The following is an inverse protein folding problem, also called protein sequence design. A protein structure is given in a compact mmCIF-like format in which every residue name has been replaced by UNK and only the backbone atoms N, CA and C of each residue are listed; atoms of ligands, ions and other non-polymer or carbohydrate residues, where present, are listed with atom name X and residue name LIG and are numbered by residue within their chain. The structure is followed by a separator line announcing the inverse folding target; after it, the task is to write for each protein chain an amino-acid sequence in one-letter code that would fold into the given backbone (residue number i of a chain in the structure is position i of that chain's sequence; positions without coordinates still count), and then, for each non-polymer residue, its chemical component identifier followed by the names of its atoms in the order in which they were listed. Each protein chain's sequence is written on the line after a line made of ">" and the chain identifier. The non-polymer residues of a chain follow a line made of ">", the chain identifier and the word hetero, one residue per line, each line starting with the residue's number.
data_IF_015300428548
#
_entry.id   IF_015300428548
#
_cell.length_a   1.000
_cell.length_b   1.000
_cell.length_c   1.000
_cell.angle_alpha   90.00
_cell.angle_beta   90.00
_cell.angle_gamma   90.00
#
_symmetry.space_group_name_H-M   'P 1'
#
loop_
_entity.id
_entity.type
_entity.pdbx_description
1 polymer ?
#
# COMPACT_ATOMS: atom_id res chain seq x y z
N UNK A 1 -10.47 -2.21 8.91
CA UNK A 1 -9.69 -0.75 9.75
C UNK A 1 -9.32 0.38 8.53
N UNK A 2 -9.72 1.70 8.95
CA UNK A 2 -9.60 2.63 7.98
C UNK A 2 -8.50 3.59 9.10
N UNK A 3 -7.99 4.53 7.64
CA UNK A 3 -6.87 5.06 8.65
C UNK A 3 -6.70 6.52 8.22
N UNK A 4 -7.12 7.44 9.00
CA UNK A 4 -7.51 9.36 8.98
C UNK A 4 -6.34 9.84 8.89
N UNK A 5 -5.78 10.78 8.05
CA UNK A 5 -4.53 11.34 8.28
C UNK A 5 -4.89 12.91 8.76
N UNK A 6 -5.10 13.75 9.73
CA UNK A 6 -5.50 14.98 9.92
C UNK A 6 -4.22 15.99 10.63
N UNK A 7 -3.90 17.07 9.92
CA UNK A 7 -2.70 17.65 10.36
C UNK A 7 -1.47 17.35 10.92
N UNK A 8 -1.49 16.00 9.89
CA UNK A 8 0.25 14.89 10.58
C UNK A 8 -0.41 14.11 11.66
N UNK A 9 -1.40 14.33 11.91
CA UNK A 9 -1.71 13.03 13.30
C UNK A 9 -2.78 11.73 12.49
N UNK A 10 -2.42 10.58 13.08
CA UNK A 10 -2.86 9.81 12.41
C UNK A 10 -3.41 8.93 13.30
N UNK A 11 -4.91 8.51 12.50
CA UNK A 11 -5.89 7.75 13.71
C UNK A 11 -6.60 6.88 12.64
N UNK A 12 -6.86 5.72 13.90
CA UNK A 12 -7.61 4.74 13.23
C UNK A 12 -9.06 4.75 13.75
N UNK A 13 -9.70 4.05 12.60
CA UNK A 13 -11.58 4.49 12.44
C UNK A 13 -11.49 2.88 12.40
N UNK A 14 -12.12 2.30 13.40
CA UNK A 14 -12.80 0.86 13.52
C UNK A 14 -14.26 1.03 13.51
N UNK A 15 -14.83 -0.01 13.07
CA UNK A 15 -16.50 -0.20 13.21
C UNK A 15 -16.63 -1.15 13.92
N UNK A 16 -17.79 -0.51 15.23
CA UNK A 16 -17.88 -1.45 16.27
C UNK A 16 -19.59 -1.57 16.25
N UNK A 17 -19.82 -2.99 15.81
CA UNK A 17 -21.24 -3.13 15.73
C UNK A 17 -22.31 -2.60 16.78
N UNK A 18 -23.04 -1.81 16.72
CA UNK A 18 -24.21 -1.95 15.41
C UNK A 18 -23.89 -0.80 14.72
N UNK A 19 -23.43 0.15 15.02
CA UNK A 19 -23.53 1.18 14.94
C UNK A 19 -22.79 2.77 15.45
N UNK A 20 -21.94 1.89 15.46
CA UNK A 20 -20.51 2.66 16.17
C UNK A 20 -18.92 2.77 15.13
N UNK A 21 -18.74 4.06 15.12
CA UNK A 21 -17.29 3.74 14.65
C UNK A 21 -16.68 4.56 15.88
N UNK A 22 -15.36 3.98 15.88
CA UNK A 22 -14.26 4.38 17.13
C UNK A 22 -13.14 4.96 16.25
N UNK A 23 -12.94 6.30 16.79
CA UNK A 23 -11.57 6.67 16.14
C UNK A 23 -10.59 6.66 17.69
N UNK A 24 -9.37 6.51 17.13
CA UNK A 24 -8.51 6.45 18.20
C UNK A 24 -6.54 7.01 17.65
N UNK A 25 -6.29 7.59 18.18
CA UNK A 25 -5.43 8.52 17.84
C UNK A 25 -4.31 7.12 17.89
N UNK A 26 -3.27 7.37 17.03
CA UNK A 26 -1.94 6.48 16.99
C UNK A 26 -1.05 7.08 17.12
N UNK A 27 -0.72 8.20 16.47
CA UNK A 27 0.65 9.17 16.80
C UNK A 27 0.66 10.50 15.81
N UNK A 28 1.22 11.53 15.91
CA UNK A 28 1.53 12.29 15.43
C UNK A 28 2.98 12.38 15.00
N UNK A 29 2.53 12.46 12.98
CA UNK A 29 3.93 12.84 12.35
C UNK A 29 4.33 14.02 12.47
N UNK A 30 5.76 14.41 13.38
CA UNK A 30 6.50 15.07 13.63
C UNK A 30 7.27 15.78 12.05
N UNK A 31 6.51 16.37 11.29
CA UNK A 31 7.25 15.57 10.24
C UNK A 31 9.06 16.72 9.32
N UNK A 32 9.12 17.73 10.56
CA UNK A 32 9.92 18.66 10.17
C UNK A 32 11.39 17.63 11.33
N UNK A 33 10.75 17.01 12.53
CA UNK A 33 11.23 16.10 13.01
C UNK A 33 12.36 15.02 12.11
N UNK A 34 11.15 14.40 11.10
CA UNK A 34 11.73 13.21 10.52
C UNK A 34 12.31 13.63 9.29
N UNK A 35 12.05 14.63 8.49
CA UNK A 35 12.68 14.85 7.27
C UNK A 35 14.56 15.40 7.89
N UNK A 36 14.56 15.81 9.30
CA UNK A 36 15.94 15.83 9.79
C UNK A 36 16.48 14.80 10.29
N UNK A 37 15.61 13.44 10.28
CA UNK A 37 16.54 12.38 10.78
C UNK A 37 16.32 11.32 9.52
N UNK A 38 15.72 11.92 8.31
CA UNK A 38 16.12 11.43 6.69
C UNK A 38 14.89 10.19 6.24
N UNK A 39 13.91 10.47 6.87
CA UNK A 39 12.68 9.99 6.63
C UNK A 39 11.77 10.96 5.66
N UNK A 40 10.81 9.68 4.89
CA UNK A 40 10.23 10.25 3.49
C UNK A 40 8.74 9.77 3.46
N UNK A 41 7.99 10.73 3.76
CA UNK A 41 6.52 10.11 3.56
C UNK A 41 6.30 9.71 2.40
N UNK A 42 5.88 8.28 1.81
CA UNK A 42 5.19 7.55 0.48
C UNK A 42 4.03 6.96 0.53
N UNK A 43 3.39 7.27 -0.61
CA UNK A 43 1.61 6.48 -0.93
C UNK A 43 0.73 6.93 -0.11
N UNK A 44 1.06 8.57 0.07
CA UNK A 44 -0.12 9.20 0.02
C UNK A 44 -0.35 9.57 1.70
N UNK A 45 0.73 9.22 2.49
CA UNK A 45 1.10 9.32 4.08
C UNK A 45 0.57 8.18 4.90
N UNK A 46 0.49 6.75 4.33
CA UNK A 46 0.36 5.61 4.52
C UNK A 46 1.44 4.77 4.77
N UNK A 47 2.21 5.23 4.06
CA UNK A 47 3.67 4.34 3.99
C UNK A 47 4.89 5.16 4.43
N UNK A 48 5.97 5.22 5.05
CA UNK A 48 7.15 6.01 5.39
C UNK A 48 7.89 4.48 5.20
N UNK A 49 9.13 5.51 4.34
CA UNK A 49 10.83 4.97 3.70
C UNK A 49 11.54 6.23 4.92
N UNK A 50 12.49 5.71 5.51
CA UNK A 50 13.44 5.51 6.21
C UNK A 50 14.73 4.81 5.84
N UNK A 51 15.96 5.98 5.93
CA UNK A 51 17.38 4.91 6.38
C UNK A 51 17.89 4.55 7.63
N UNK A 52 18.24 3.08 7.40
CA UNK A 52 19.11 2.79 8.91
C UNK A 52 19.85 2.02 8.53
N UNK A 53 21.09 2.85 9.46
CA UNK A 53 22.32 1.73 8.60
C UNK A 53 22.33 1.87 6.90
N UNK A 54 21.81 2.26 6.29
CA UNK A 54 22.59 2.14 5.18
C UNK A 54 21.42 1.23 4.44
N UNK A 55 20.46 1.30 5.03
CA UNK A 55 19.43 0.25 4.47
C UNK A 55 17.97 1.32 4.26
N UNK A 56 17.38 0.93 3.10
CA UNK A 56 15.82 1.60 3.47
C UNK A 56 15.23 0.77 4.01
N UNK A 57 14.34 1.59 4.26
CA UNK A 57 12.98 0.58 5.96
C UNK A 57 12.06 1.36 5.31
N UNK A 58 11.05 0.20 4.77
CA UNK A 58 9.28 0.89 4.99
C UNK A 58 8.63 0.32 6.34
N UNK A 59 7.92 1.15 6.54
CA UNK A 59 7.11 0.88 7.63
C UNK A 59 5.14 1.30 7.49
N UNK A 60 4.14 1.03 7.64
CA UNK A 60 3.70 1.72 7.74
C UNK A 60 3.36 2.79 9.23
N UNK A 61 2.52 3.77 8.79
CA UNK A 61 2.02 4.94 8.96
C UNK A 61 1.92 4.98 10.34
N UNK A 62 1.27 3.97 10.97
CA UNK A 62 0.50 3.42 12.38
C UNK A 62 1.65 2.17 12.56
N UNK A 63 2.72 1.89 12.09
CA UNK A 63 3.41 0.83 13.02
C UNK A 63 4.28 1.19 13.45
N UNK A 64 5.18 1.01 14.54
CA UNK A 64 6.49 0.55 15.03
C UNK A 64 7.67 0.75 14.14
N UNK A 65 8.05 1.91 13.49
CA UNK A 65 9.12 1.94 13.27
C UNK A 65 10.44 0.87 12.97
N UNK A 66 10.46 0.02 14.06
CA UNK A 66 11.15 -0.84 14.35
C UNK A 66 10.82 -2.76 13.94
N UNK A 67 9.49 -2.39 13.36
CA UNK A 67 8.93 -3.30 12.86
C UNK A 67 8.84 -3.43 11.11
N UNK A 68 9.68 -2.13 10.63
CA UNK A 68 9.54 -2.16 9.11
C UNK A 68 10.41 -3.26 8.64
N UNK A 69 9.80 -3.03 7.16
CA UNK A 69 10.39 -4.05 6.22
C UNK A 69 11.50 -3.55 5.52
N UNK A 70 12.40 -4.15 5.43
CA UNK A 70 13.91 -3.57 4.74
C UNK A 70 13.69 -3.72 3.47
N UNK A 71 14.04 -2.77 2.64
CA UNK A 71 14.28 -3.33 1.05
C UNK A 71 15.30 -3.75 0.39
N UNK A 72 15.03 -5.70 0.29
CA UNK A 72 15.92 -6.31 0.45
C UNK A 72 16.70 -6.52 -1.15
N UNK A 73 16.47 -5.76 -2.48
CA UNK A 73 16.65 -5.81 -3.64
C UNK A 73 17.32 -4.45 -4.10
N UNK A 74 18.31 -4.47 -5.08
CA UNK A 74 19.22 -3.56 -5.71
C UNK A 74 17.44 -2.46 -6.38
N UNK A 75 17.97 -1.19 -6.60
CA UNK A 75 17.29 -0.01 -7.07
C UNK A 75 17.10 -0.77 -8.59
N UNK A 76 18.00 -1.03 -9.44
CA UNK A 76 17.95 -1.21 -10.98
C UNK A 76 16.10 -2.12 -11.12
N UNK A 77 16.44 -3.15 -10.07
CA UNK A 77 15.32 -3.77 -9.63
C UNK A 77 14.14 -3.47 -9.94
N UNK A 78 14.17 -2.29 -8.79
CA UNK A 78 12.62 -1.74 -7.92
C UNK A 78 12.58 -0.24 -9.45
N UNK A 79 13.29 0.19 -10.25
CA UNK A 79 13.51 0.68 -11.46
C UNK A 79 12.08 0.90 -11.46
N UNK A 80 10.81 1.92 -12.04
CA UNK A 80 9.71 1.81 -12.10
C UNK A 80 8.68 1.31 -11.84
N UNK A 81 9.17 0.88 -10.12
CA UNK A 81 7.96 0.53 -9.42
C UNK A 81 7.74 1.51 -8.49
N UNK A 82 6.40 1.68 -8.29
CA UNK A 82 6.03 2.50 -7.35
C UNK A 82 5.44 1.26 -5.89
N UNK A 83 5.53 1.90 -5.08
CA UNK A 83 5.39 0.91 -3.57
C UNK A 83 3.77 1.31 -3.29
N UNK A 84 3.44 0.67 -3.01
CA UNK A 84 1.60 0.50 -3.00
C UNK A 84 0.86 -0.02 -1.42
N UNK A 85 1.68 -1.40 -1.24
CA UNK A 85 1.19 -1.77 0.33
C UNK A 85 2.36 -2.16 0.91
N UNK A 86 2.06 -2.56 2.14
CA UNK A 86 2.87 -3.67 2.84
C UNK A 86 1.85 -4.20 3.37
N UNK A 87 1.80 -6.15 3.38
CA UNK A 87 0.71 -6.87 3.73
C UNK A 87 1.95 -8.67 3.95
N UNK A 88 1.10 -8.70 5.25
CA UNK A 88 1.93 -10.15 5.85
C UNK A 88 3.35 -9.99 5.77
N UNK A 89 3.88 -8.84 5.90
CA UNK A 89 5.31 -8.67 6.16
C UNK A 89 6.41 -8.43 5.04
N UNK A 90 5.24 -8.09 3.82
CA UNK A 90 5.95 -8.02 2.46
C UNK A 90 5.26 -6.65 2.36
N UNK A 91 6.25 -6.09 1.05
CA UNK A 91 6.09 -5.05 0.83
C UNK A 91 5.62 -5.29 -1.06
N UNK A 92 4.48 -4.55 -0.97
CA UNK A 92 3.90 -4.38 -2.81
C UNK A 92 4.04 -3.50 -3.22
N UNK A 93 4.69 -3.22 -4.42
CA UNK A 93 4.78 -2.83 -5.48
C UNK A 93 4.09 -2.51 -6.46
N UNK A 94 3.64 -1.99 -7.41
CA UNK A 94 3.40 -1.74 -8.63
C UNK A 94 3.87 -1.13 -9.74
N UNK A 95 3.98 -2.19 -10.93
CA UNK A 95 4.52 -1.36 -12.28
C UNK A 95 3.99 -1.88 -13.07
N UNK A 96 3.43 -0.51 -13.95
CA UNK A 96 3.24 0.11 -15.05
C UNK A 96 3.51 -1.13 -16.30
N UNK A 97 3.19 -2.01 -16.87
CA UNK A 97 3.14 -2.83 -17.81
C UNK A 97 2.50 -2.59 -19.23
N UNK A 98 2.26 -2.69 -20.66
CA UNK A 98 1.70 -2.97 -21.71
C UNK A 98 1.19 -4.46 -21.51
N UNK A 99 1.38 -5.38 -20.66
CA UNK A 99 0.93 -6.64 -20.85
C UNK A 99 -0.26 -7.20 -19.48
N UNK A 100 -0.42 -8.16 -19.61
CA UNK A 100 -1.24 -8.37 -18.67
C UNK A 100 -0.74 -8.49 -17.37
N UNK A 101 -1.41 -8.38 -16.37
CA UNK A 101 -1.38 -8.28 -14.89
C UNK A 101 -0.70 -9.64 -14.27
N UNK A 102 0.45 -9.24 -14.30
CA UNK A 102 1.28 -10.62 -13.42
C UNK A 102 1.77 -10.36 -12.06
N UNK A 103 2.24 -11.29 -11.33
CA UNK A 103 2.89 -10.95 -9.72
C UNK A 103 4.27 -11.48 -9.95
N UNK A 104 5.29 -10.84 -9.73
CA UNK A 104 6.74 -11.39 -9.66
C UNK A 104 7.20 -11.21 -8.18
N UNK A 105 7.61 -12.58 -7.39
CA UNK A 105 8.45 -12.24 -6.23
C UNK A 105 9.62 -11.76 -6.60
N UNK A 106 10.47 -10.79 -5.93
CA UNK A 106 11.47 -10.36 -6.49
C UNK A 106 12.40 -10.72 -5.11
N UNK A 107 11.95 -11.14 -4.07
CA UNK A 107 12.67 -11.37 -2.66
C UNK A 107 11.70 -11.97 -1.81
N UNK A 108 11.88 -12.51 -1.35
CA UNK A 108 11.03 -13.06 0.30
C UNK A 108 10.26 -11.95 0.63
N UNK A 109 10.38 -10.38 0.77
CA UNK A 109 10.13 -9.69 1.34
C UNK A 109 9.35 -8.79 0.54
N UNK A 110 9.67 -8.45 -0.97
CA UNK A 110 9.17 -7.92 -1.85
C UNK A 110 7.72 -8.75 -3.30
N UNK A 111 7.40 -7.97 -3.35
CA UNK A 111 6.16 -8.74 -4.39
C UNK A 111 6.12 -7.43 -5.44
N UNK A 112 6.19 -7.75 -6.63
CA UNK A 112 5.69 -6.56 -8.02
C UNK A 112 4.84 -7.28 -8.80
N UNK A 113 3.75 -6.18 -8.73
CA UNK A 113 2.23 -6.37 -9.20
C UNK A 113 2.57 -5.84 -10.78
N UNK A 114 2.62 -6.08 -11.70
CA UNK A 114 2.70 -5.42 -12.79
C UNK A 114 1.60 -5.89 -13.17
N UNK A 115 0.80 -4.21 -13.98
CA UNK A 115 -0.46 -3.96 -13.62
C UNK A 115 -0.09 -2.73 -15.31
N UNK A 116 -1.56 -2.49 -16.33
CA UNK A 116 -1.86 -1.70 -16.95
C UNK A 116 -2.32 -1.02 -16.80
N UNK A 117 -2.57 -0.44 -15.26
CA UNK A 117 -3.05 0.89 -14.23
C UNK A 117 -2.25 2.11 -13.98
N UNK A 118 -2.07 2.70 -14.17
CA UNK A 118 -0.83 4.16 -14.08
C UNK A 118 -1.21 4.66 -12.28
N UNK A 119 -2.53 4.22 -11.83
CA UNK A 119 -3.25 4.91 -10.73
C UNK A 119 -4.07 3.84 -10.03
N UNK A 120 -3.24 3.04 -9.66
CA UNK A 120 -3.93 2.21 -7.81
C UNK A 120 -3.93 3.05 -7.16
N UNK A 121 -5.19 3.88 -6.94
CA UNK A 121 -5.64 4.93 -5.91
C UNK A 121 -5.14 4.22 -4.58
N UNK A 122 -6.11 2.79 -4.30
CA UNK A 122 -6.32 2.31 -3.42
C UNK A 122 -5.87 0.59 -3.34
N UNK A 123 -5.07 0.37 -2.03
CA UNK A 123 -5.13 -0.67 -1.46
C UNK A 123 -5.32 -1.32 -0.74
N UNK A 124 -6.18 -2.57 -0.52
CA UNK A 124 -6.79 -2.59 0.57
C UNK A 124 -6.24 -4.23 1.25
N UNK A 125 -5.59 -4.53 2.28
CA UNK A 125 -4.70 -5.43 2.59
C UNK A 125 -4.84 -5.75 4.24
N UNK A 126 -6.22 -6.24 4.46
CA UNK A 126 -6.02 -6.74 5.85
C UNK A 126 -4.59 -8.02 6.59
N UNK A 127 -4.04 -8.24 7.16
CA UNK A 127 -3.24 -8.91 7.20
C UNK A 127 -3.49 -10.20 7.79
N UNK A 128 -4.58 -10.23 8.00
CA UNK A 128 -5.63 -11.81 8.23
C UNK A 128 -6.23 -12.49 7.24
N UNK A 129 -6.48 -11.68 6.08
CA UNK A 129 -6.65 -12.33 4.58
C UNK A 129 -5.65 -12.27 4.09
N UNK A 130 -5.71 -13.66 2.99
CA UNK A 130 -4.63 -13.59 2.17
C UNK A 130 -4.42 -12.50 0.65
N UNK A 131 -5.35 -12.03 0.83
CA UNK A 131 -6.26 -11.48 0.10
C UNK A 131 -6.32 -10.06 -0.27
N UNK A 132 -5.12 -9.31 -1.45
CA UNK A 132 -5.05 -7.49 -1.58
C UNK A 132 -5.81 -6.85 -2.88
N UNK A 133 -6.70 -6.43 -2.49
CA UNK A 133 -7.93 -5.44 -3.76
C UNK A 133 -6.95 -4.63 -4.12
N UNK A 134 -6.76 -4.29 -5.28
CA UNK A 134 -6.92 -3.34 -5.66
C UNK A 134 -7.49 -2.28 -6.71
N UNK A 135 -7.87 -1.52 -6.01
CA UNK A 135 -8.94 -0.55 -7.36
C UNK A 135 -8.34 0.50 -7.70
N UNK A 136 -7.68 0.48 -9.03
CA UNK A 136 -7.30 1.23 -10.00
C UNK A 136 -8.59 2.49 -10.34
N UNK A 137 -8.05 3.49 -10.50
CA UNK A 137 -9.18 4.50 -10.93
C UNK A 137 -8.94 5.00 -12.42
N UNK A 138 -10.08 4.04 -13.37
CA UNK A 138 -9.65 4.92 -15.22
C UNK A 138 -10.83 6.26 -14.61
N UNK A 139 -10.43 7.15 -15.89
CA UNK A 139 -11.23 8.30 -16.15
C UNK A 139 -12.81 7.89 -16.02
N UNK A 140 -13.24 6.89 -16.58
CA UNK A 140 -14.73 6.35 -16.35
C UNK A 140 -15.10 4.87 -16.47
N UNK A 141 -14.14 4.42 -15.09
CA UNK A 141 -13.83 2.85 -14.93
C UNK A 141 -13.09 2.65 -13.44
N UNK A 142 -13.94 1.78 -12.70
CA UNK A 142 -13.30 1.28 -11.61
C UNK A 142 -13.56 -0.48 -11.58
N UNK A 143 -11.74 -0.45 -12.33
CA UNK A 143 -11.77 -2.19 -12.03
C UNK A 143 -11.43 -2.64 -10.98
N UNK A 144 -11.39 -3.91 -10.23
CA UNK A 144 -11.15 -4.21 -9.13
C UNK A 144 -10.08 -5.99 -9.38
N UNK A 145 -8.71 -5.88 -9.36
CA UNK A 145 -8.55 -7.15 -9.58
C UNK A 145 -7.65 -7.47 -8.06
N UNK A 146 -7.98 -8.63 -8.12
CA UNK A 146 -7.50 -8.94 -5.75
C UNK A 146 -6.20 -10.23 -6.15
N UNK A 147 -5.10 -9.79 -5.58
CA UNK A 147 -4.09 -10.84 -5.42
C UNK A 147 -4.07 -11.68 -4.38
N UNK A 148 -3.98 -12.79 -4.81
CA UNK A 148 -3.98 -14.11 -3.58
C UNK A 148 -2.34 -14.14 -3.41
N UNK A 149 -1.92 -13.72 -2.13
CA UNK A 149 -0.93 -13.92 -1.28
C UNK A 149 -0.05 -15.44 -1.02
N UNK A 150 -1.40 -16.22 -0.91
CA UNK A 150 -0.70 -17.16 -1.00
C UNK A 150 -0.11 -18.02 -2.21
N UNK A 151 -1.25 -17.77 -3.15
CA UNK A 151 -1.16 -18.41 -4.74
C UNK A 151 -0.08 -17.83 -5.68
N UNK A 152 0.11 -16.73 -4.99
CA UNK A 152 0.57 -15.57 -6.00
C UNK A 152 0.03 -15.40 -7.47
N UNK A 153 -1.48 -16.00 -7.39
CA UNK A 153 -2.61 -15.84 -8.56
C UNK A 153 -2.90 -14.32 -8.38
N UNK A 154 -3.44 -13.44 -9.51
CA UNK A 154 -4.46 -12.87 -9.58
C UNK A 154 -6.26 -13.16 -10.22
N UNK A 155 -6.70 -12.77 -9.53
CA UNK A 155 -8.29 -12.90 -9.73
C UNK A 155 -8.74 -11.34 -10.29
N UNK A 156 -8.81 -11.08 -11.61
CA UNK A 156 -9.78 -10.08 -12.42
C UNK A 156 -10.86 -10.30 -11.90
N UNK A 157 -11.76 -9.21 -11.38
CA UNK A 157 -13.27 -9.11 -11.31
C UNK A 157 -13.56 -7.57 -12.15
N UNK A 158 -14.00 -7.73 -13.43
CA UNK A 158 -14.41 -6.67 -13.97
C UNK A 158 -16.04 -5.99 -13.32
N UNK A 159 -15.84 -5.28 -12.39
CA UNK A 159 -16.62 -4.32 -12.02
C UNK A 159 -17.71 -3.82 -13.11
N UNK A 160 -19.17 -4.09 -13.37
CA UNK A 160 -19.75 -3.27 -14.46
C UNK A 160 -19.92 -1.83 -14.57
N UNK A 161 -19.45 -1.34 -15.53
CA UNK A 161 -19.41 0.17 -15.72
C UNK A 161 -20.70 0.91 -14.94
N UNK A 162 -20.66 1.57 -13.43
CA UNK A 162 -21.61 2.67 -13.12
C UNK A 162 -21.19 3.68 -13.75
N UNK A 163 -22.46 3.77 -14.65
CA UNK A 163 -22.39 4.98 -15.36
C UNK A 163 -22.64 6.47 -13.96
N UNK A 164 -21.56 6.73 -13.35
CA UNK A 164 -21.74 7.89 -12.40
C UNK A 164 -22.82 8.82 -13.23
N UNK A 165 -23.14 9.30 -14.27
CA UNK A 165 -24.22 11.01 -14.55
C UNK A 165 -24.93 11.35 -13.24
N UNK A 166 -23.98 12.38 -12.73
CA UNK A 166 -23.96 13.54 -11.79
C UNK A 166 -24.42 14.87 -12.63
#
# INVERSE_FOLDING_TARGET
>A
LYFIIILFEIYTAKFHPPNEIRITFVRKLEIEKRELQGESIIHSGMLISREINGKEVIYRACDDPKNGIIVDVEEEKLRGCEISAIHRGRLIYARLSSTCETVINLSPNIIVVNTQYSNIQKIFADDDSPLVFFCPFESNSCSLFVLDTTTMGILSIKLPRVNWNY
#
